data_IF_595674482557
#
_entry.id   IF_595674482557
#
_cell.length_a   1.000
_cell.length_b   1.000
_cell.length_c   1.000
_cell.angle_alpha   90.00
_cell.angle_beta   90.00
_cell.angle_gamma   90.00
#
_symmetry.space_group_name_H-M   'P 1'
#
loop_
_entity.id
_entity.type
_entity.pdbx_description
1 polymer ?
#
# COMPACT_ATOMS: atom_id res chain seq x y z
N UNK A 1 36.99 -12.03 -11.43
CA UNK A 1 35.17 -12.80 -10.72
C UNK A 1 35.03 -12.25 -9.79
N UNK A 2 36.03 -12.58 -8.53
CA UNK A 2 35.48 -12.54 -7.31
C UNK A 2 35.19 -10.48 -7.00
N UNK A 3 36.10 -10.25 -6.99
CA UNK A 3 35.22 -8.71 -7.32
C UNK A 3 34.13 -8.29 -7.67
N UNK A 4 33.91 -8.99 -8.96
CA UNK A 4 32.28 -8.54 -9.55
C UNK A 4 30.97 -9.51 -8.63
N UNK A 5 31.07 -10.84 -8.27
CA UNK A 5 30.53 -11.11 -6.94
C UNK A 5 30.24 -10.04 -6.40
N UNK A 6 30.95 -9.78 -4.79
CA UNK A 6 31.18 -8.58 -4.14
C UNK A 6 30.18 -7.39 -4.49
N UNK A 7 30.85 -6.86 -6.00
CA UNK A 7 29.58 -5.69 -6.45
C UNK A 7 28.21 -6.47 -6.66
N UNK A 8 28.09 -7.38 -7.52
CA UNK A 8 26.84 -7.84 -6.94
C UNK A 8 26.09 -7.83 -5.47
N UNK A 9 26.59 -8.46 -4.97
CA UNK A 9 25.97 -8.35 -3.26
C UNK A 9 25.79 -6.91 -2.80
N UNK A 10 26.74 -5.92 -3.36
CA UNK A 10 26.68 -4.78 -2.55
C UNK A 10 25.54 -4.03 -3.31
N UNK A 11 25.49 -4.37 -4.61
CA UNK A 11 23.98 -3.42 -5.65
C UNK A 11 23.02 -4.27 -4.94
N UNK A 12 22.64 -5.34 -4.59
CA UNK A 12 21.76 -6.19 -4.79
C UNK A 12 20.98 -5.55 -2.80
N UNK A 13 22.08 -5.40 -2.03
CA UNK A 13 21.89 -4.98 -0.65
C UNK A 13 21.08 -3.46 -0.39
N UNK A 14 21.62 -2.68 -1.33
CA UNK A 14 21.55 -1.26 -1.53
C UNK A 14 19.83 -1.24 -2.18
N UNK A 15 19.50 -2.20 -3.30
CA UNK A 15 18.20 -1.79 -3.88
C UNK A 15 17.28 -2.56 -2.84
N UNK A 16 17.26 -3.83 -1.72
CA UNK A 16 16.73 -4.20 -1.14
C UNK A 16 16.32 -3.28 0.12
N UNK A 17 17.86 -2.51 0.19
CA UNK A 17 17.34 -1.30 1.00
C UNK A 17 16.69 -0.15 1.30
N UNK A 18 16.91 0.28 0.23
CA UNK A 18 15.96 1.51 -0.84
C UNK A 18 14.40 1.30 -0.37
N UNK A 19 14.17 -0.49 -1.13
CA UNK A 19 12.80 -0.99 -0.86
C UNK A 19 12.12 -1.18 0.69
N UNK A 20 13.33 -1.25 1.23
CA UNK A 20 12.64 -1.30 2.74
C UNK A 20 12.49 -0.17 3.30
N UNK A 21 13.08 0.98 2.94
CA UNK A 21 12.87 2.10 3.44
C UNK A 21 11.54 2.77 2.77
N UNK A 22 11.70 2.60 1.32
CA UNK A 22 10.12 3.00 0.86
C UNK A 22 8.79 2.79 1.61
N UNK A 23 8.83 0.66 1.91
CA UNK A 23 7.87 0.15 2.58
C UNK A 23 7.66 0.83 4.35
N UNK A 24 8.77 0.91 4.86
CA UNK A 24 8.86 1.86 6.29
C UNK A 24 8.01 3.09 5.86
N UNK A 25 8.39 3.97 5.24
CA UNK A 25 7.81 5.18 4.82
C UNK A 25 6.25 5.07 4.82
N UNK A 26 5.76 4.17 4.22
CA UNK A 26 4.01 4.17 4.04
C UNK A 26 3.61 3.53 5.28
N UNK A 27 4.22 3.16 6.28
CA UNK A 27 4.10 2.31 7.28
C UNK A 27 3.87 3.18 8.60
N UNK A 28 4.62 4.78 8.19
CA UNK A 28 4.25 5.80 8.91
C UNK A 28 3.10 6.37 8.87
N UNK A 29 2.15 6.27 7.88
CA UNK A 29 0.85 6.82 7.45
C UNK A 29 -0.44 5.98 8.30
N UNK A 30 -1.34 6.47 8.38
CA UNK A 30 -2.90 6.15 8.93
C UNK A 30 -3.90 6.43 7.65
N UNK A 31 -4.87 5.57 7.28
CA UNK A 31 -5.58 6.20 6.54
C UNK A 31 -6.47 6.26 7.34
N UNK A 32 -7.62 7.40 7.07
CA UNK A 32 -8.67 7.40 7.73
C UNK A 32 -10.11 7.32 6.62
N UNK A 33 -10.98 6.61 6.79
CA UNK A 33 -12.07 6.55 5.71
C UNK A 33 -12.71 7.36 6.23
N UNK A 34 -13.37 8.00 4.89
CA UNK A 34 -15.05 9.12 5.59
C UNK A 34 -16.47 8.21 5.14
N UNK A 35 -16.08 7.91 4.07
CA UNK A 35 -17.82 7.17 3.59
C UNK A 35 -16.89 5.36 3.13
N UNK A 36 -18.38 4.31 3.54
CA UNK A 36 -17.83 3.27 2.97
C UNK A 36 -17.47 2.65 1.61
N UNK A 37 -15.62 1.94 1.65
CA UNK A 37 -15.29 1.81 0.08
C UNK A 37 -14.71 0.59 0.65
N UNK A 38 -14.57 -0.61 -0.69
CA UNK A 38 -14.21 -1.43 -0.82
C UNK A 38 -12.63 -1.86 -0.79
N UNK A 39 -12.40 -2.81 -0.38
CA UNK A 39 -11.29 -3.40 0.04
C UNK A 39 -10.91 -4.86 -0.82
N UNK A 40 -10.14 -4.20 -2.44
CA UNK A 40 -9.52 -5.25 -3.05
C UNK A 40 -8.55 -6.32 -3.22
N UNK A 41 -8.54 -7.38 -3.51
CA UNK A 41 -7.52 -8.25 -3.90
C UNK A 41 -5.90 -7.82 -4.68
N UNK A 42 -6.15 -6.86 -5.13
CA UNK A 42 -4.91 -6.32 -5.91
C UNK A 42 -4.89 -4.53 -5.89
N UNK A 43 -4.32 -4.22 -6.23
CA UNK A 43 -4.20 -2.25 -6.46
C UNK A 43 -4.15 -2.27 -7.76
N UNK A 44 -4.53 -2.59 -8.73
CA UNK A 44 -4.50 -2.81 -9.86
C UNK A 44 -5.64 -2.41 -10.49
N UNK A 45 -6.84 -3.37 -9.29
CA UNK A 45 -8.41 -2.68 -9.24
C UNK A 45 -8.63 -1.12 -9.22
N UNK A 46 -7.93 -0.31 -9.72
CA UNK A 46 -8.23 1.13 -9.47
C UNK A 46 -8.12 1.37 -11.09
N UNK A 47 -7.69 0.59 -11.96
CA UNK A 47 -7.90 0.23 -13.53
C UNK A 47 -9.41 0.01 -14.18
N UNK A 48 -9.99 0.49 -14.63
CA UNK A 48 -11.29 0.43 -15.27
C UNK A 48 -10.90 -0.98 -16.02
N UNK A 49 -10.17 -1.60 -17.26
CA UNK A 49 -9.80 -3.10 -16.94
C UNK A 49 -9.30 -3.86 -16.79
N UNK A 50 -9.14 -4.02 -15.47
CA UNK A 50 -8.05 -5.06 -15.01
C UNK A 50 -9.34 -5.93 -14.71
N UNK A 51 -9.03 -7.02 -15.24
CA UNK A 51 -9.77 -8.16 -14.38
C UNK A 51 -9.39 -9.13 -13.56
N UNK A 52 -10.42 -9.97 -13.12
CA UNK A 52 -9.36 -10.65 -11.25
C UNK A 52 -9.77 -9.53 -10.44
N UNK A 53 -10.61 -8.49 -10.35
CA UNK A 53 -11.13 -7.94 -9.11
C UNK A 53 -11.94 -8.28 -8.77
N UNK A 54 -11.64 -8.55 -7.49
CA UNK A 54 -12.44 -8.80 -6.23
C UNK A 54 -12.12 -8.47 -4.68
N UNK A 55 -13.99 -7.89 -4.53
CA UNK A 55 -13.67 -7.47 -3.01
C UNK A 55 -13.30 -8.45 -2.05
N UNK A 56 -12.48 -8.11 -0.88
CA UNK A 56 -12.07 -9.17 0.07
C UNK A 56 -12.75 -8.94 1.43
N UNK A 57 -12.96 -7.43 1.17
CA UNK A 57 -13.98 -6.78 2.44
C UNK A 57 -14.19 -5.65 2.61
N UNK A 58 -15.34 -5.06 3.14
CA UNK A 58 -16.13 -3.60 2.81
C UNK A 58 -15.55 -2.99 4.38
N UNK A 59 -14.94 -1.75 3.90
CA UNK A 59 -14.39 -0.83 4.90
C UNK A 59 -15.41 0.41 5.43
N UNK A 60 -15.83 0.24 6.74
CA UNK A 60 -16.74 1.41 7.36
C UNK A 60 -15.91 2.81 6.95
N UNK A 61 -17.73 3.51 7.16
CA UNK A 61 -17.23 5.12 7.79
C UNK A 61 -16.38 4.88 9.10
N UNK A 62 -15.85 6.23 8.95
CA UNK A 62 -14.98 6.89 10.23
C UNK A 62 -13.96 5.98 10.78
N UNK A 63 -13.65 4.84 9.81
CA UNK A 63 -12.31 3.98 10.02
C UNK A 63 -11.34 4.03 10.17
N UNK A 64 -10.46 4.15 10.66
CA UNK A 64 -8.73 4.58 10.72
C UNK A 64 -8.16 3.18 10.86
N UNK A 65 -7.27 2.68 10.01
CA UNK A 65 -6.25 2.02 10.06
C UNK A 65 -4.56 2.01 9.62
N UNK A 66 -4.14 1.20 9.92
CA UNK A 66 -2.57 1.49 10.00
C UNK A 66 -2.09 1.23 8.00
N UNK A 67 -1.46 2.10 7.45
CA UNK A 67 -0.76 1.97 6.07
C UNK A 67 0.06 0.58 6.09
N UNK A 68 -0.04 -0.51 5.53
CA UNK A 68 0.63 -1.48 5.14
C UNK A 68 1.91 -1.11 3.54
N UNK A 69 1.19 -0.26 3.12
CA UNK A 69 1.62 -0.26 2.01
C UNK A 69 1.05 0.36 0.76
N UNK A 70 1.67 1.88 0.21
CA UNK A 70 1.01 2.64 -1.03
C UNK A 70 1.51 2.26 -2.38
N UNK A 71 0.41 1.78 -3.47
CA UNK A 71 0.94 1.88 -4.95
C UNK A 71 0.39 3.34 -5.29
N UNK A 72 1.16 3.73 -6.20
CA UNK A 72 0.78 4.60 -7.08
C UNK A 72 0.34 3.69 -8.61
N UNK A 73 -0.27 3.94 -9.19
CA UNK A 73 -0.78 3.83 -11.17
C UNK A 73 -1.02 5.05 -11.47
N UNK A 74 -0.70 4.87 -13.00
CA UNK A 74 -0.89 6.39 -13.75
C UNK A 74 -1.67 7.08 -13.47
N UNK A 75 -3.03 7.39 -12.95
CA UNK A 75 -3.76 7.89 -12.80
C UNK A 75 -4.81 8.10 -11.20
N UNK A 76 -4.18 7.29 -10.12
CA UNK A 76 -4.54 6.77 -9.44
C UNK A 76 -3.61 5.89 -8.21
N UNK A 77 -3.76 6.43 -6.53
CA UNK A 77 -3.08 6.05 -5.46
C UNK A 77 -3.89 4.47 -4.98
N UNK A 78 -3.36 3.70 -4.24
CA UNK A 78 -4.01 2.43 -3.76
C UNK A 78 -3.00 2.24 -2.48
N UNK A 79 -4.11 2.45 -1.42
CA UNK A 79 -3.30 1.90 -0.07
C UNK A 79 -3.49 0.52 0.44
N UNK A 80 -2.65 0.10 0.86
CA UNK A 80 -3.22 -1.47 1.60
C UNK A 80 -3.14 -1.47 3.25
N UNK A 81 -4.30 -2.08 3.60
CA UNK A 81 -4.89 -1.92 4.58
C UNK A 81 -4.74 -3.87 5.07
N UNK A 82 -5.16 -4.05 6.80
CA UNK A 82 -5.29 -5.25 7.14
C UNK A 82 -6.37 -4.98 8.24
N UNK A 83 -7.21 -5.85 7.96
CA UNK A 83 -8.73 -5.49 8.93
C UNK A 83 -8.96 -7.42 9.44
N UNK A 84 -9.26 -7.52 10.47
CA UNK A 84 -9.44 -9.18 10.62
C UNK A 84 -8.63 -10.39 10.32
N UNK A 85 -7.40 -9.33 9.93
CA UNK A 85 -6.17 -11.15 9.60
C UNK A 85 -6.30 -10.99 8.18
N UNK A 86 -7.29 -10.12 7.35
CA UNK A 86 -7.32 -10.41 5.88
C UNK A 86 -6.49 -9.05 5.76
N UNK A 87 -6.00 -8.99 4.10
CA UNK A 87 -5.08 -7.59 3.80
C UNK A 87 -6.12 -7.42 2.57
N UNK A 88 -6.05 -6.22 2.47
CA UNK A 88 -6.82 -5.52 1.13
C UNK A 88 -6.20 -4.45 0.50
N UNK A 89 -6.78 -3.71 -0.69
CA UNK A 89 -6.21 -2.30 -1.58
C UNK A 89 -7.33 -1.36 -1.60
N UNK A 90 -7.44 -0.15 -1.35
CA UNK A 90 -8.11 0.96 -1.03
C UNK A 90 -7.90 1.28 -2.45
N UNK A 91 -8.66 1.79 -2.97
CA UNK A 91 -8.35 2.88 -4.16
C UNK A 91 -8.59 4.23 -3.46
N UNK A 92 -7.74 5.35 -3.57
CA UNK A 92 -7.62 6.76 -3.19
C UNK A 92 -8.95 7.39 -3.79
N UNK A 93 -10.04 8.32 -3.19
CA UNK A 93 -10.48 8.78 -3.91
C UNK A 93 -11.27 9.88 -2.57
N UNK A 94 -12.27 10.23 -2.67
CA UNK A 94 -12.89 11.52 -1.65
C UNK A 94 -13.36 10.66 -0.61
N UNK A 95 -13.59 9.53 -0.51
CA UNK A 95 -13.94 8.64 0.71
C UNK A 95 -12.75 8.54 1.70
N UNK A 96 -11.42 8.76 1.12
CA UNK A 96 -10.02 7.77 1.62
C UNK A 96 -9.31 9.49 1.82
N UNK A 97 -8.44 9.61 3.00
CA UNK A 97 -7.90 10.86 3.62
C UNK A 97 -6.31 9.61 4.22
N UNK A 98 -5.51 10.07 3.91
CA UNK A 98 -3.77 9.85 4.33
C UNK A 98 -3.22 10.76 4.92
N UNK A 99 -2.79 10.28 6.32
CA UNK A 99 -2.10 11.22 7.15
C UNK A 99 -0.80 10.98 7.67
N UNK A 100 0.21 11.51 8.07
CA UNK A 100 1.32 10.76 9.04
C UNK A 100 0.44 10.44 10.81
N UNK A 101 1.24 9.23 10.85
CA UNK A 101 0.88 8.78 12.34
C UNK A 101 0.88 10.04 13.19
N UNK A 102 0.08 10.28 14.27
CA UNK A 102 0.74 10.98 14.80
C UNK A 102 1.87 11.03 16.18
N UNK A 103 2.76 11.31 16.13
CA UNK A 103 3.79 11.32 16.72
C UNK A 103 3.23 10.98 18.19
N UNK A 104 3.38 9.61 18.34
CA UNK A 104 3.50 9.31 19.82
C UNK A 104 4.60 9.69 20.95
#
# INVERSE_FOLDING_TARGET
>A
MKISIGLVFVFLSVVVGVWLMDIGTDRTKVVEITAPVPAYTDWECGYANKSGCSVVFEVEADAKYDVQRIRYGKDFMAIKIQEGGSSGWIIYGEAVQVHAKPNA
#
